data_IF_014078141763
#
_entry.id   IF_014078141763
#
_cell.length_a   1.000
_cell.length_b   1.000
_cell.length_c   1.000
_cell.angle_alpha   90.00
_cell.angle_beta   90.00
_cell.angle_gamma   90.00
#
_symmetry.space_group_name_H-M   'P 1'
#
loop_
_entity.id
_entity.type
_entity.pdbx_description
1 polymer ?
#
# COMPACT_ATOMS: atom_id res chain seq x y z
N UNK A 1 0.49 4.71 -84.29
CA UNK A 1 0.08 3.48 -84.72
C UNK A 1 1.39 2.57 -84.12
N UNK A 2 0.63 1.05 -83.87
CA UNK A 2 1.95 0.27 -83.48
C UNK A 2 2.58 -0.23 -82.14
N UNK A 3 2.99 -1.08 -81.18
CA UNK A 3 2.25 -2.21 -81.65
C UNK A 3 3.61 -3.40 -81.07
N UNK A 4 3.74 -3.60 -79.75
CA UNK A 4 4.37 -5.06 -79.65
C UNK A 4 6.09 -4.58 -80.28
N UNK A 5 6.96 -5.93 -79.50
CA UNK A 5 6.31 -6.81 -77.96
C UNK A 5 7.98 -7.67 -77.40
N UNK A 6 8.40 -7.78 -76.53
CA UNK A 6 8.84 -8.94 -75.93
C UNK A 6 9.98 -9.53 -76.47
N UNK A 7 11.68 -9.96 -75.44
CA UNK A 7 11.99 -10.37 -74.90
C UNK A 7 13.29 -11.12 -75.14
N UNK A 8 13.73 -11.76 -74.40
CA UNK A 8 15.07 -12.79 -74.37
C UNK A 8 16.16 -12.10 -74.18
N UNK A 9 17.40 -12.83 -73.93
CA UNK A 9 17.80 -13.68 -72.40
C UNK A 9 19.10 -14.39 -72.32
N UNK A 10 20.04 -14.02 -71.38
CA UNK A 10 21.30 -14.59 -71.21
C UNK A 10 22.64 -14.92 -72.51
N UNK A 11 23.66 -13.95 -72.11
CA UNK A 11 24.94 -15.28 -72.07
C UNK A 11 26.13 -14.29 -71.61
N UNK A 12 27.15 -14.41 -70.24
CA UNK A 12 27.59 -15.28 -69.91
C UNK A 12 29.02 -14.64 -69.85
N UNK A 13 29.70 -14.09 -69.14
CA UNK A 13 31.15 -14.68 -68.38
C UNK A 13 32.22 -14.60 -69.45
N UNK A 14 33.30 -13.89 -69.05
CA UNK A 14 34.47 -13.89 -68.59
C UNK A 14 35.07 -12.60 -67.65
N UNK A 15 35.72 -12.78 -66.99
CA UNK A 15 36.86 -11.63 -65.77
C UNK A 15 38.01 -11.74 -66.09
N UNK A 16 38.75 -10.92 -66.10
CA UNK A 16 40.11 -10.76 -65.85
C UNK A 16 41.00 -8.91 -65.44
N UNK A 17 41.38 -9.12 -64.50
CA UNK A 17 42.60 -7.87 -64.01
C UNK A 17 41.69 -6.33 -64.44
N UNK A 18 42.75 -5.71 -63.14
CA UNK A 18 43.07 -5.22 -61.84
C UNK A 18 43.19 -4.13 -61.43
N UNK A 19 42.96 -3.44 -60.88
CA UNK A 19 43.40 -2.17 -60.15
C UNK A 19 42.94 -1.15 -61.40
N UNK A 20 42.85 0.53 -60.33
CA UNK A 20 43.21 1.06 -59.38
C UNK A 20 42.60 2.06 -59.07
N UNK A 21 42.34 1.97 -57.60
CA UNK A 21 40.95 2.63 -56.50
C UNK A 21 41.24 4.21 -57.18
N UNK A 22 40.30 4.56 -56.52
CA UNK A 22 39.71 5.78 -55.47
C UNK A 22 38.72 6.73 -56.29
N UNK A 23 37.24 6.52 -55.67
CA UNK A 23 37.35 6.87 -54.03
C UNK A 23 35.34 6.47 -54.03
N UNK A 24 35.29 5.55 -53.04
CA UNK A 24 33.17 6.05 -52.92
C UNK A 24 33.00 6.26 -51.75
N UNK A 25 32.09 7.19 -51.27
CA UNK A 25 31.86 7.88 -50.24
C UNK A 25 30.44 7.18 -49.79
N UNK A 26 30.51 6.09 -48.94
CA UNK A 26 29.60 5.86 -48.17
C UNK A 26 29.55 5.85 -46.76
N UNK A 27 28.30 6.66 -46.37
CA UNK A 27 28.04 6.43 -44.76
C UNK A 27 27.18 5.56 -44.18
N UNK A 28 27.91 4.92 -43.44
CA UNK A 28 27.22 3.37 -43.04
C UNK A 28 27.11 3.91 -41.67
N UNK A 29 25.60 3.24 -41.72
CA UNK A 29 25.06 3.55 -40.22
C UNK A 29 26.00 2.43 -39.38
N UNK A 30 26.76 2.31 -38.48
CA UNK A 30 26.29 1.96 -37.16
C UNK A 30 25.44 1.42 -36.55
N UNK A 31 25.14 0.20 -36.89
CA UNK A 31 24.19 -0.64 -36.11
C UNK A 31 24.93 -1.26 -34.83
N UNK A 32 24.54 -0.62 -33.85
CA UNK A 32 25.41 -1.12 -32.53
C UNK A 32 25.07 -2.32 -32.05
N UNK A 33 25.49 -3.69 -32.48
CA UNK A 33 25.22 -4.87 -31.92
C UNK A 33 25.52 -5.29 -30.30
N UNK A 34 24.82 -5.61 -29.36
CA UNK A 34 24.93 -5.70 -27.80
C UNK A 34 25.62 -6.72 -27.69
N UNK A 35 27.14 -6.65 -27.48
CA UNK A 35 28.06 -8.02 -26.79
C UNK A 35 28.00 -7.47 -25.62
N UNK A 36 27.06 -8.67 -25.22
CA UNK A 36 27.05 -8.27 -23.51
C UNK A 36 28.11 -9.00 -22.57
N UNK A 37 29.11 -7.83 -22.37
CA UNK A 37 29.98 -8.20 -21.27
C UNK A 37 29.89 -7.29 -20.71
N UNK A 38 30.81 -7.46 -19.29
CA UNK A 38 31.52 -6.56 -18.53
C UNK A 38 30.44 -5.72 -17.38
N UNK A 39 29.25 -6.36 -16.78
CA UNK A 39 29.08 -5.78 -15.32
C UNK A 39 30.19 -5.15 -14.32
N UNK A 40 30.60 -3.84 -14.88
CA UNK A 40 31.09 -2.82 -13.50
C UNK A 40 31.38 -2.10 -14.37
N UNK A 41 30.26 -0.76 -14.08
CA UNK A 41 30.59 0.51 -14.10
C UNK A 41 29.38 1.39 -14.85
N UNK A 42 28.24 1.95 -14.35
CA UNK A 42 27.66 2.57 -15.30
C UNK A 42 27.07 3.64 -14.66
N UNK A 43 27.83 4.76 -14.92
CA UNK A 43 27.65 5.43 -14.13
C UNK A 43 26.58 7.01 -14.59
N UNK A 44 25.06 6.73 -14.96
CA UNK A 44 24.41 7.59 -15.02
C UNK A 44 23.69 8.25 -13.85
N UNK A 45 24.70 9.19 -13.54
CA UNK A 45 23.85 10.22 -12.29
C UNK A 45 23.26 9.78 -10.50
N UNK A 46 23.95 8.16 -10.67
CA UNK A 46 23.69 8.16 -9.30
C UNK A 46 24.22 8.52 -7.99
N UNK A 47 23.80 9.63 -7.69
CA UNK A 47 24.11 10.51 -6.40
C UNK A 47 25.21 9.73 -5.69
N UNK A 48 26.18 10.13 -4.84
CA UNK A 48 26.95 8.87 -4.05
C UNK A 48 26.11 9.55 -2.65
N UNK A 49 25.84 8.06 -1.72
CA UNK A 49 25.13 8.06 -0.92
C UNK A 49 25.38 8.64 0.42
N UNK A 50 24.67 9.72 1.00
CA UNK A 50 24.33 10.72 1.67
C UNK A 50 24.40 10.39 3.01
N UNK A 51 24.95 10.44 4.24
CA UNK A 51 24.53 10.37 5.90
C UNK A 51 24.55 11.51 6.50
N UNK A 52 22.80 11.03 6.43
CA UNK A 52 21.98 12.40 7.11
C UNK A 52 21.42 12.05 8.95
N UNK A 53 21.87 13.25 9.49
CA UNK A 53 20.77 13.10 10.63
C UNK A 53 19.71 12.57 11.00
N UNK A 54 18.79 11.90 11.60
CA UNK A 54 17.47 11.19 11.65
C UNK A 54 16.47 12.37 12.47
N UNK A 55 16.24 13.15 12.02
CA UNK A 55 15.53 14.82 12.36
C UNK A 55 14.66 13.97 13.86
N UNK A 56 13.81 15.21 14.49
CA UNK A 56 12.97 14.48 15.44
C UNK A 56 11.56 14.53 14.93
N UNK A 57 11.63 15.37 13.52
CA UNK A 57 10.50 15.08 12.67
C UNK A 57 9.67 13.83 11.95
N UNK A 58 10.69 12.84 12.22
CA UNK A 58 11.01 11.91 11.61
C UNK A 58 10.38 10.56 12.60
N UNK A 59 9.06 11.16 12.83
CA UNK A 59 8.22 10.18 14.17
C UNK A 59 8.52 8.47 14.46
N UNK A 60 8.51 8.43 12.62
CA UNK A 60 8.67 6.95 12.35
C UNK A 60 10.00 5.87 13.04
N UNK A 61 10.95 7.07 13.02
CA UNK A 61 12.27 6.21 13.20
C UNK A 61 13.16 7.01 14.28
N UNK A 62 12.79 8.28 14.43
CA UNK A 62 14.04 8.93 15.42
C UNK A 62 14.31 8.30 16.78
N UNK A 63 13.16 7.30 17.71
CA UNK A 63 13.65 6.44 18.28
C UNK A 63 14.19 4.95 18.08
N UNK A 64 14.55 4.45 16.86
CA UNK A 64 14.72 3.23 16.20
C UNK A 64 16.61 2.87 17.01
N UNK A 65 16.77 3.30 17.32
CA UNK A 65 18.46 3.02 18.01
C UNK A 65 19.65 3.92 17.63
N UNK A 66 19.81 4.47 16.50
CA UNK A 66 20.21 5.00 16.09
C UNK A 66 20.01 6.58 15.32
N UNK A 67 21.41 7.36 14.87
CA UNK A 67 21.13 8.55 15.19
C UNK A 67 20.88 9.30 13.50
N UNK A 68 22.37 8.70 12.52
CA UNK A 68 22.28 8.71 11.16
C UNK A 68 22.05 7.91 10.33
N UNK A 69 20.85 7.93 9.29
CA UNK A 69 20.74 7.61 8.10
C UNK A 69 21.10 7.89 6.71
N UNK A 70 20.93 6.80 5.87
CA UNK A 70 21.54 6.73 4.21
C UNK A 70 20.27 7.22 3.49
N UNK A 71 20.81 8.18 2.87
CA UNK A 71 20.21 8.43 1.43
C UNK A 71 20.71 8.28 0.21
N UNK A 72 20.33 8.11 -0.71
CA UNK A 72 19.02 7.35 -0.93
C UNK A 72 18.63 6.09 -0.28
N UNK A 73 17.59 6.26 0.37
CA UNK A 73 16.72 5.18 1.30
C UNK A 73 16.87 3.90 0.43
N UNK A 74 16.36 2.81 0.71
CA UNK A 74 15.89 1.53 0.41
C UNK A 74 14.88 1.72 -0.65
N UNK A 75 13.97 2.79 -0.24
CA UNK A 75 12.82 3.03 -1.39
C UNK A 75 12.79 4.16 -2.30
N UNK A 76 14.03 4.25 -2.47
CA UNK A 76 14.57 5.71 -3.47
C UNK A 76 14.08 6.86 -3.16
N UNK A 77 14.09 7.01 -2.05
CA UNK A 77 13.74 8.70 -1.66
C UNK A 77 14.87 9.73 -1.66
N UNK A 78 15.39 10.52 -2.34
CA UNK A 78 16.93 10.79 -2.33
C UNK A 78 16.49 12.60 -1.59
N UNK A 79 15.45 12.59 -0.99
CA UNK A 79 15.37 14.03 0.04
C UNK A 79 14.90 13.86 1.45
N UNK A 80 15.37 14.86 2.18
CA UNK A 80 14.63 14.20 3.78
C UNK A 80 12.89 15.29 3.96
N UNK A 81 12.48 15.98 3.22
CA UNK A 81 11.13 16.03 3.06
C UNK A 81 10.50 15.44 2.35
N UNK A 82 10.63 14.74 1.60
CA UNK A 82 10.35 13.09 0.97
C UNK A 82 10.03 11.76 1.78
N UNK A 83 10.74 11.72 2.69
CA UNK A 83 11.21 11.05 3.52
C UNK A 83 9.71 11.33 4.54
N UNK A 84 10.18 12.33 4.71
CA UNK A 84 8.91 12.95 6.22
C UNK A 84 8.22 12.67 5.76
N UNK A 85 6.87 13.17 4.18
CA UNK A 85 6.06 12.97 3.93
C UNK A 85 5.69 11.48 3.66
N UNK A 86 6.62 10.62 3.24
CA UNK A 86 6.51 9.02 2.74
C UNK A 86 6.27 8.56 4.16
N UNK A 87 7.31 8.59 5.11
CA UNK A 87 6.99 7.93 6.48
C UNK A 87 5.77 8.12 7.37
N UNK A 88 5.89 9.85 7.72
CA UNK A 88 4.70 10.09 7.95
C UNK A 88 3.09 9.25 7.74
N UNK A 89 2.52 9.00 6.43
CA UNK A 89 1.76 7.99 6.39
C UNK A 89 1.86 6.49 6.89
N UNK A 90 2.50 6.17 7.63
CA UNK A 90 3.07 5.17 8.01
C UNK A 90 2.99 4.87 9.71
N UNK A 91 3.07 6.01 10.53
CA UNK A 91 3.14 6.58 11.56
C UNK A 91 1.78 5.76 12.44
N UNK A 92 0.30 5.89 11.73
CA UNK A 92 -0.49 5.25 12.30
C UNK A 92 -1.04 3.83 12.16
N UNK A 93 -0.17 3.35 11.51
CA UNK A 93 -0.25 2.25 11.17
C UNK A 93 1.06 1.21 12.83
N UNK A 94 1.84 1.73 13.02
CA UNK A 94 2.80 1.58 14.06
C UNK A 94 2.06 2.06 14.64
N UNK A 95 1.70 2.94 15.34
CA UNK A 95 0.77 2.96 16.89
C UNK A 95 -0.60 1.94 16.69
N UNK A 96 -0.50 0.96 16.07
CA UNK A 96 -1.79 -0.10 15.84
C UNK A 96 -0.88 -1.26 16.82
N UNK A 97 0.14 -1.13 16.67
CA UNK A 97 1.50 -2.17 17.45
C UNK A 97 0.95 -3.67 17.08
N UNK A 98 0.74 -3.87 15.46
CA UNK A 98 0.29 -4.83 14.93
C UNK A 98 1.68 -6.03 15.05
N UNK A 99 2.63 -5.58 15.26
CA UNK A 99 3.75 -6.82 15.19
C UNK A 99 4.85 -6.03 16.11
N UNK A 100 5.72 -6.48 16.87
CA UNK A 100 6.49 -5.55 17.90
C UNK A 100 8.00 -5.41 16.54
N UNK A 101 8.63 -5.91 15.66
CA UNK A 101 9.46 -5.23 14.58
C UNK A 101 8.84 -4.81 13.93
N UNK A 102 7.52 -4.11 13.99
CA UNK A 102 7.17 -3.03 12.84
C UNK A 102 7.65 -1.69 12.83
N UNK A 103 8.33 -1.00 13.60
CA UNK A 103 8.96 -0.03 13.49
C UNK A 103 11.02 -0.37 12.74
N UNK A 104 11.23 -1.73 13.67
CA UNK A 104 12.51 -2.03 13.03
C UNK A 104 12.72 -2.60 11.36
N UNK A 105 11.32 -2.79 10.95
CA UNK A 105 11.29 -3.27 9.42
C UNK A 105 10.80 -2.13 8.73
N UNK A 106 9.87 -1.08 8.75
CA UNK A 106 9.77 -0.10 8.29
C UNK A 106 11.05 1.10 8.24
N UNK A 107 11.66 0.78 9.54
CA UNK A 107 13.08 1.96 9.34
C UNK A 107 14.08 1.34 8.82
N UNK A 108 14.17 0.06 8.60
CA UNK A 108 15.07 -0.63 8.07
C UNK A 108 15.25 -0.15 6.16
N UNK A 109 14.11 0.13 5.89
CA UNK A 109 13.46 0.77 4.61
C UNK A 109 13.40 2.31 4.05
N UNK A 110 12.75 2.95 4.93
CA UNK A 110 12.65 4.57 5.36
C UNK A 110 14.05 5.18 6.34
N UNK A 111 14.89 4.73 6.66
CA UNK A 111 15.90 5.01 7.46
C UNK A 111 17.01 4.52 7.78
N UNK A 112 17.79 3.44 6.79
CA UNK A 112 18.80 2.71 6.75
C UNK A 112 19.55 3.20 7.34
N UNK A 113 20.40 2.48 8.26
CA UNK A 113 21.79 2.91 9.15
C UNK A 113 22.95 3.07 7.86
N UNK A 114 23.96 4.47 8.24
CA UNK A 114 24.52 4.82 7.37
C UNK A 114 25.62 4.09 7.46
N UNK A 115 25.83 3.36 6.46
CA UNK A 115 26.89 2.22 6.09
C UNK A 115 26.87 2.47 4.38
N UNK A 116 28.35 1.71 3.57
CA UNK A 116 28.61 1.97 2.51
C UNK A 116 27.98 0.98 1.78
N UNK A 117 27.61 -0.40 2.17
CA UNK A 117 26.44 -1.31 1.67
C UNK A 117 25.14 -1.10 2.70
N UNK A 118 23.91 -1.16 1.89
CA UNK A 118 22.32 -1.05 2.39
C UNK A 118 22.80 -2.99 3.05
N UNK A 119 21.79 -2.72 4.26
CA UNK A 119 21.35 -4.28 4.89
C UNK A 119 20.09 -4.12 4.68
N UNK A 120 19.29 -5.07 3.78
CA UNK A 120 17.79 -5.23 3.76
C UNK A 120 16.63 -6.06 5.05
N UNK A 121 15.75 -5.85 5.20
CA UNK A 121 15.31 -6.46 5.62
C UNK A 121 15.12 -8.01 5.38
N UNK A 122 15.30 -9.30 6.52
CA UNK A 122 15.17 -10.72 5.92
C UNK A 122 13.79 -10.58 5.60
N UNK A 123 13.37 -11.58 4.61
CA UNK A 123 12.34 -12.62 4.15
C UNK A 123 11.10 -12.36 5.27
N UNK A 124 11.75 -13.35 6.56
CA UNK A 124 11.08 -13.99 7.67
C UNK A 124 10.43 -12.70 8.40
N UNK A 125 11.25 -11.82 8.22
CA UNK A 125 11.16 -10.22 9.55
C UNK A 125 10.02 -10.17 8.54
N UNK A 126 9.55 -9.26 7.27
CA UNK A 126 9.22 -8.76 6.34
C UNK A 126 7.37 -9.71 6.62
N UNK A 127 7.42 -10.96 6.17
CA UNK A 127 6.43 -11.73 6.16
C UNK A 127 5.73 -11.47 7.61
N UNK A 128 6.43 -11.87 8.70
CA UNK A 128 6.12 -11.83 10.45
C UNK A 128 5.60 -10.34 10.59
N UNK A 129 5.50 -9.69 10.05
CA UNK A 129 5.20 -8.15 9.94
C UNK A 129 3.94 -8.05 9.27
N UNK A 130 3.90 -8.54 7.76
CA UNK A 130 3.09 -8.50 6.33
C UNK A 130 1.72 -9.09 7.19
N UNK A 131 1.89 -10.30 8.00
CA UNK A 131 1.29 -11.38 8.05
C UNK A 131 0.12 -10.66 9.44
N UNK A 132 1.12 -9.95 10.48
CA UNK A 132 0.07 -9.07 11.27
C UNK A 132 -0.30 -8.37 11.18
N UNK A 133 0.32 -7.17 10.12
CA UNK A 133 0.03 -6.28 9.82
C UNK A 133 -1.31 -5.92 8.85
N UNK A 134 -0.98 -6.24 7.71
CA UNK A 134 -1.82 -6.52 6.62
C UNK A 134 -3.28 -6.09 6.51
N UNK A 135 -3.85 -7.46 7.48
CA UNK A 135 -5.07 -7.25 7.87
C UNK A 135 -6.09 -6.15 8.49
N UNK A 136 -5.18 -5.35 9.27
CA UNK A 136 -4.70 -4.20 10.18
C UNK A 136 -5.09 -2.86 9.12
N UNK A 137 -4.43 -3.10 7.74
CA UNK A 137 -4.09 -2.05 6.62
C UNK A 137 -5.06 -2.36 5.42
N UNK A 138 -5.36 -3.43 5.75
CA UNK A 138 -6.86 -4.40 4.61
C UNK A 138 -8.14 -3.46 5.41
N UNK A 139 -8.39 -3.58 6.24
CA UNK A 139 -9.22 -3.18 7.50
C UNK A 139 -9.77 -1.60 6.85
N UNK A 140 -8.61 -1.05 6.61
CA UNK A 140 -8.64 0.19 6.76
C UNK A 140 -8.69 0.62 5.08
N UNK A 141 -8.84 -0.12 4.12
CA UNK A 141 -9.00 -0.01 2.79
C UNK A 141 -7.83 0.25 1.94
N UNK A 142 -6.76 0.00 2.92
CA UNK A 142 -5.12 0.30 2.38
C UNK A 142 -4.59 -1.90 2.03
N UNK A 143 -4.24 -2.70 0.96
CA UNK A 143 -4.10 -3.07 0.48
C UNK A 143 -2.49 -2.99 1.14
N UNK A 144 -1.65 -4.37 1.16
CA UNK A 144 -0.10 -4.22 1.43
C UNK A 144 0.52 -3.88 0.29
N UNK A 145 1.34 -2.79 0.13
CA UNK A 145 2.30 -2.14 -0.62
C UNK A 145 3.06 -2.66 -1.47
N UNK A 146 3.13 -2.34 -2.97
CA UNK A 146 4.61 -3.50 -3.61
C UNK A 146 6.17 -3.03 -3.25
N UNK A 147 5.87 -1.63 -2.77
CA UNK A 147 7.25 -1.84 -2.34
C UNK A 147 7.57 -2.46 -1.07
N UNK A 148 6.26 -2.99 -0.61
CA UNK A 148 6.85 -3.87 0.71
C UNK A 148 6.66 -5.35 0.20
N UNK A 149 6.38 -5.87 -0.56
CA UNK A 149 6.60 -7.20 -0.56
C UNK A 149 7.35 -8.37 -0.48
N UNK A 150 7.63 -9.01 0.39
CA UNK A 150 8.86 -9.70 0.61
C UNK A 150 9.60 -10.38 -0.40
N UNK A 151 8.84 -10.99 -1.63
CA UNK A 151 9.59 -11.52 -2.23
C UNK A 151 11.13 -10.33 -2.91
N UNK A 152 10.88 -9.43 -2.71
CA UNK A 152 11.83 -7.89 -2.82
C UNK A 152 12.97 -7.95 -1.73
N UNK A 153 12.98 -9.01 -0.80
CA UNK A 153 14.20 -9.07 0.02
C UNK A 153 14.27 -10.54 0.37
N UNK A 154 16.08 -10.32 0.50
CA UNK A 154 16.70 -11.69 0.75
C UNK A 154 16.34 -12.70 1.65
N UNK A 155 16.95 -14.31 1.82
CA UNK A 155 16.21 -14.96 2.44
C UNK A 155 17.22 -14.91 3.72
N UNK A 156 16.94 -15.10 4.75
CA UNK A 156 17.89 -15.61 5.82
C UNK A 156 19.39 -15.83 6.23
N UNK A 157 19.24 -16.73 4.90
CA UNK A 157 20.76 -17.29 4.72
C UNK A 157 21.94 -16.33 4.43
N UNK A 158 21.24 -14.79 4.22
CA UNK A 158 22.44 -14.30 3.55
C UNK A 158 22.43 -12.73 4.60
N UNK A 159 23.17 -11.56 4.23
CA UNK A 159 23.45 -10.90 5.67
C UNK A 159 22.13 -9.63 5.27
N UNK A 160 21.17 -10.02 6.55
CA UNK A 160 19.76 -8.94 6.53
C UNK A 160 19.68 -8.93 7.75
N UNK A 161 18.10 -7.77 8.24
CA UNK A 161 17.87 -7.82 9.60
C UNK A 161 17.20 -8.95 9.66
N UNK A 162 17.21 -10.04 10.91
CA UNK A 162 16.12 -10.58 11.22
C UNK A 162 15.18 -10.07 12.58
N UNK A 163 14.27 -10.97 12.67
CA UNK A 163 13.46 -10.61 13.85
C UNK A 163 14.40 -10.41 15.09
N UNK A 164 13.83 -9.89 15.90
CA UNK A 164 14.37 -9.67 16.79
C UNK A 164 13.70 -10.52 18.41
N UNK A 165 14.00 -11.73 18.13
CA UNK A 165 13.51 -12.49 19.39
C UNK A 165 14.00 -12.31 21.07
N UNK A 166 12.88 -10.79 21.31
CA UNK A 166 13.45 -10.39 22.79
C UNK A 166 12.99 -11.52 23.72
N UNK A 167 14.26 -12.30 24.40
CA UNK A 167 14.49 -13.37 25.25
C UNK A 167 14.22 -12.36 26.52
N UNK A 168 12.98 -11.13 26.79
CA UNK A 168 12.99 -10.75 28.30
C UNK A 168 11.36 -10.72 28.00
N UNK A 169 10.85 -11.42 29.62
CA UNK A 169 9.64 -11.39 29.71
C UNK A 169 9.09 -12.50 28.36
N UNK A 170 8.45 -13.90 29.02
CA UNK A 170 7.48 -14.71 28.32
C UNK A 170 6.62 -13.76 29.32
N UNK A 171 6.29 -12.91 28.81
CA UNK A 171 4.55 -12.27 28.82
C UNK A 171 4.26 -13.21 27.71
N UNK A 172 2.83 -14.13 27.72
CA UNK A 172 2.04 -14.63 27.28
C UNK A 172 2.17 -13.97 25.66
N UNK A 173 2.57 -15.24 24.12
CA UNK A 173 1.99 -14.29 23.45
C UNK A 173 0.87 -13.71 23.67
N UNK A 174 0.29 -12.45 22.74
CA UNK A 174 -0.75 -11.56 23.86
C UNK A 174 -2.34 -12.61 23.04
N UNK A 175 -2.75 -13.27 23.54
CA UNK A 175 -3.01 -14.60 23.06
C UNK A 175 -4.40 -14.22 21.49
N UNK A 176 -3.72 -14.27 20.46
CA UNK A 176 -4.12 -13.65 19.15
C UNK A 176 -4.96 -12.69 19.16
N UNK A 177 -5.23 -11.80 20.14
CA UNK A 177 -6.14 -10.71 20.39
C UNK A 177 -6.37 -10.50 19.10
N UNK A 178 -7.91 -10.93 18.79
CA UNK A 178 -8.47 -10.59 17.53
C UNK A 178 -9.25 -9.40 17.64
N UNK A 179 -8.59 -8.49 17.86
CA UNK A 179 -9.36 -7.22 18.47
C UNK A 179 -10.18 -6.89 16.80
N UNK A 180 -11.06 -6.28 16.58
CA UNK A 180 -11.68 -6.34 14.94
C UNK A 180 -11.57 -4.98 15.20
N UNK A 181 -10.52 -4.13 14.32
CA UNK A 181 -10.75 -2.79 14.53
C UNK A 181 -12.06 -1.88 14.06
N UNK A 182 -13.39 -2.64 12.88
CA UNK A 182 -14.33 -1.96 12.57
C UNK A 182 -14.86 -1.91 13.45
N UNK A 183 -14.89 -3.35 14.50
CA UNK A 183 -16.21 -3.44 15.17
C UNK A 183 -15.55 -2.89 16.76
N UNK A 184 -15.09 -2.18 16.82
CA UNK A 184 -14.25 -1.77 18.28
C UNK A 184 -14.97 -0.15 18.90
N UNK A 185 -15.37 -0.91 20.46
CA UNK A 185 -16.17 -0.73 20.95
C UNK A 185 -16.20 1.05 21.71
N UNK A 186 -14.87 1.27 21.37
CA UNK A 186 -14.94 2.23 21.52
C UNK A 186 -15.11 4.06 20.64
N UNK A 187 -16.48 4.49 21.49
CA UNK A 187 -17.30 5.19 20.49
C UNK A 187 -16.85 6.71 20.92
N UNK A 188 -15.35 6.98 20.92
CA UNK A 188 -14.47 8.61 20.91
C UNK A 188 -14.98 9.37 19.85
N UNK A 189 -15.50 10.27 20.21
CA UNK A 189 -15.69 11.51 18.94
C UNK A 189 -15.15 11.58 17.98
N UNK A 190 -13.63 11.84 18.55
CA UNK A 190 -12.08 11.94 17.98
C UNK A 190 -11.82 11.35 16.76
N UNK A 191 -12.20 9.82 17.27
CA UNK A 191 -11.85 8.52 16.64
C UNK A 191 -12.78 8.41 15.33
N UNK A 192 -14.25 8.75 15.69
CA UNK A 192 -15.30 8.71 15.15
C UNK A 192 -15.36 10.07 13.73
N UNK A 193 -14.13 10.92 14.25
CA UNK A 193 -14.21 12.06 13.21
C UNK A 193 -13.16 11.15 12.24
N UNK A 194 -12.18 10.60 12.73
CA UNK A 194 -10.46 10.45 11.68
C UNK A 194 -11.56 9.45 10.89
N UNK A 195 -12.05 8.30 11.13
CA UNK A 195 -12.92 7.41 10.35
C UNK A 195 -13.89 7.96 9.51
N UNK A 196 -14.75 9.30 9.90
CA UNK A 196 -15.31 9.85 8.81
C UNK A 196 -15.16 10.52 7.94
N UNK A 197 -12.96 10.98 8.26
CA UNK A 197 -12.56 11.56 7.21
C UNK A 197 -12.09 10.64 6.14
N UNK A 198 -11.54 9.66 6.78
CA UNK A 198 -10.77 8.55 6.03
C UNK A 198 -11.79 7.25 5.32
N UNK A 199 -13.09 7.68 5.21
CA UNK A 199 -14.06 6.22 4.87
C UNK A 199 -14.32 7.14 3.64
N UNK A 200 -14.85 7.02 2.63
CA UNK A 200 -15.32 7.61 0.86
C UNK A 200 -17.31 7.97 1.43
N UNK A 201 -18.01 7.19 2.41
CA UNK A 201 -19.22 7.05 2.58
C UNK A 201 -19.69 6.90 3.87
N UNK A 202 -20.37 7.62 4.33
CA UNK A 202 -21.19 7.15 5.88
C UNK A 202 -22.87 7.29 5.49
N UNK A 203 -22.80 6.20 6.34
CA UNK A 203 -24.18 5.86 6.13
C UNK A 203 -24.76 4.98 7.75
N UNK A 204 -26.08 5.87 7.76
CA UNK A 204 -27.45 4.92 9.41
C UNK A 204 -28.36 4.28 8.56
N UNK A 205 -27.89 2.95 8.70
CA UNK A 205 -28.70 1.56 8.26
C UNK A 205 -28.94 0.25 9.28
N UNK A 206 -30.11 -0.13 9.04
CA UNK A 206 -30.19 -1.55 9.49
C UNK A 206 -29.19 -2.42 9.08
N UNK A 207 -29.03 -3.51 9.60
CA UNK A 207 -28.28 -5.02 8.54
C UNK A 207 -29.58 -5.91 8.76
N UNK A 208 -29.87 -6.76 7.96
CA UNK A 208 -30.71 -8.00 7.72
C UNK A 208 -30.46 -8.78 7.92
N UNK A 209 -29.07 -9.39 7.55
CA UNK A 209 -28.14 -10.59 7.84
C UNK A 209 -26.64 -10.25 7.48
N UNK A 210 -25.73 -11.27 8.77
CA UNK A 210 -24.18 -11.58 8.16
C UNK A 210 -24.11 -12.69 7.91
N UNK A 211 -23.07 -12.72 6.87
CA UNK A 211 -22.67 -13.98 6.56
C UNK A 211 -21.54 -14.34 6.69
N UNK A 212 -20.62 -14.82 6.26
CA UNK A 212 -19.51 -15.36 6.25
C UNK A 212 -19.41 -16.22 5.34
N UNK A 213 -18.15 -15.72 4.66
CA UNK A 213 -17.58 -16.22 2.66
C UNK A 213 -16.46 -16.25 2.45
N UNK A 214 -15.76 -17.31 2.34
CA UNK A 214 -14.34 -17.27 1.49
C UNK A 214 -13.47 -16.42 2.74
N UNK A 215 -13.84 -16.43 3.79
CA UNK A 215 -12.47 -15.71 5.09
C UNK A 215 -13.46 -14.44 5.61
N UNK A 216 -14.28 -14.10 4.32
CA UNK A 216 -14.50 -12.35 4.75
C UNK A 216 -16.03 -12.64 5.71
N UNK A 217 -16.51 -11.36 6.47
CA UNK A 217 -17.80 -11.22 6.80
C UNK A 217 -18.28 -10.18 6.19
N UNK A 218 -19.64 -10.45 5.69
CA UNK A 218 -20.50 -9.86 4.43
C UNK A 218 -22.31 -9.35 5.28
N UNK A 219 -21.72 -8.00 5.49
CA UNK A 219 -23.33 -7.53 6.05
C UNK A 219 -24.14 -7.12 5.01
N UNK A 220 -25.13 -7.75 4.85
CA UNK A 220 -26.57 -7.08 4.32
C UNK A 220 -27.29 -6.05 4.33
N UNK A 221 -27.62 -5.28 3.86
CA UNK A 221 -28.23 -4.21 4.37
C UNK A 221 -30.13 -4.58 4.07
N UNK A 222 -30.66 -3.97 5.62
CA UNK A 222 -32.52 -3.94 5.13
C UNK A 222 -32.26 -3.08 3.76
N UNK A 223 -33.73 -3.83 3.43
CA UNK A 223 -34.46 -3.11 2.77
C UNK A 223 -35.17 -1.77 2.41
N UNK A 224 -35.01 -1.25 4.04
CA UNK A 224 -35.71 -0.50 4.99
C UNK A 224 -34.85 1.20 4.34
N UNK A 225 -35.67 2.50 4.53
CA UNK A 225 -35.01 4.09 4.20
C UNK A 225 -34.01 3.80 4.38
N UNK A 226 -32.40 4.09 4.13
CA UNK A 226 -31.12 4.69 4.57
C UNK A 226 -30.80 5.64 4.61
N UNK A 227 -30.32 6.19 5.77
CA UNK A 227 -29.95 7.36 6.20
C UNK A 227 -28.37 7.62 5.16
N UNK A 228 -28.06 8.42 4.56
CA UNK A 228 -27.02 8.99 3.97
C UNK A 228 -26.48 9.87 4.58
N UNK A 229 -25.39 10.21 5.33
CA UNK A 229 -24.67 11.23 5.96
C UNK A 229 -23.46 11.82 4.89
N UNK A 230 -22.65 10.84 4.85
CA UNK A 230 -21.78 11.24 3.51
C UNK A 230 -21.95 10.27 2.31
N UNK A 231 -22.09 10.93 1.14
CA UNK A 231 -22.06 10.30 -0.42
C UNK A 231 -20.52 9.46 -0.62
N UNK A 232 -20.20 10.60 -1.10
CA UNK A 232 -18.40 10.06 -1.37
C UNK A 232 -18.86 9.63 -3.03
N UNK A 233 -17.95 8.48 -3.24
CA UNK A 233 -17.92 8.29 -4.22
C UNK A 233 -19.24 6.98 -4.83
N UNK A 234 -20.13 7.17 -3.65
CA UNK A 234 -21.23 6.06 -3.61
C UNK A 234 -22.00 6.76 -4.90
N UNK A 235 -23.06 5.84 -6.02
CA UNK A 235 -24.19 6.00 -6.65
C UNK A 235 -24.79 5.44 -5.93
N UNK A 236 -26.23 5.59 -6.96
CA UNK A 236 -28.02 5.51 -6.39
C UNK A 236 -27.82 4.44 -6.57
N UNK A 237 -27.14 3.73 -7.35
CA UNK A 237 -27.23 2.04 -7.63
C UNK A 237 -26.54 1.11 -6.51
N UNK A 238 -25.68 1.93 -5.69
CA UNK A 238 -24.80 1.39 -5.02
C UNK A 238 -25.86 0.68 -3.66
N UNK A 239 -26.30 2.01 -3.05
CA UNK A 239 -27.42 1.43 -2.38
C UNK A 239 -28.93 1.42 -2.24
N UNK A 240 -29.22 0.95 -3.54
CA UNK A 240 -29.94 -0.48 -3.74
C UNK A 240 -29.78 -1.89 -3.43
N UNK A 241 -28.52 -2.41 -3.52
CA UNK A 241 -28.29 -4.19 -2.88
C UNK A 241 -27.26 -3.50 -2.33
N UNK A 242 -27.06 -2.99 -1.92
CA UNK A 242 -25.84 -2.75 -0.41
C UNK A 242 -25.22 -3.38 0.40
N UNK A 243 -24.11 -4.37 -0.31
CA UNK A 243 -24.03 -5.37 0.90
C UNK A 243 -22.62 -4.84 1.23
N UNK A 244 -21.46 -5.03 2.67
CA UNK A 244 -20.30 -4.81 2.88
C UNK A 244 -19.29 -5.68 2.88
N UNK A 245 -18.38 -5.98 3.14
CA UNK A 245 -17.47 -6.97 3.35
C UNK A 245 -16.93 -6.29 4.04
N UNK A 246 -16.14 -7.03 5.07
CA UNK A 246 -15.15 -6.80 6.35
C UNK A 246 -14.50 -8.15 6.00
N UNK A 247 -13.26 -7.70 5.26
CA UNK A 247 -11.87 -8.42 4.95
C UNK A 247 -11.40 -9.19 5.88
N UNK A 248 -11.35 -10.35 5.42
CA UNK A 248 -10.16 -11.22 6.92
C UNK A 248 -11.33 -11.87 7.89
N UNK A 249 -12.69 -11.12 7.97
CA UNK A 249 -13.96 -11.15 9.27
C UNK A 249 -14.68 -12.50 9.68
N UNK A 250 -14.40 -13.55 9.06
CA UNK A 250 -14.65 -14.68 9.40
C UNK A 250 -14.86 -14.73 10.73
N UNK A 251 -13.93 -14.60 11.35
CA UNK A 251 -13.54 -15.25 12.52
C UNK A 251 -13.27 -13.81 13.58
N UNK A 252 -13.58 -13.07 13.09
CA UNK A 252 -13.29 -11.31 14.30
C UNK A 252 -14.25 -11.55 14.97
N UNK A 253 -14.60 -11.48 16.44
CA UNK A 253 -15.51 -10.83 17.42
C UNK A 253 -16.44 -9.84 17.23
N UNK A 254 -17.10 -9.69 16.94
CA UNK A 254 -17.87 -8.19 17.09
C UNK A 254 -19.11 -7.90 17.69
N UNK A 255 -19.31 -7.88 18.49
CA UNK A 255 -20.25 -8.15 19.48
C UNK A 255 -21.40 -6.96 19.73
N UNK A 256 -21.55 -5.89 18.68
CA UNK A 256 -21.77 -5.10 17.84
C UNK A 256 -22.73 -5.74 16.84
N UNK A 257 -22.69 -6.81 16.22
CA UNK A 257 -23.10 -7.71 15.23
C UNK A 257 -23.99 -8.48 15.65
N UNK A 258 -23.95 -8.94 17.18
CA UNK A 258 -24.90 -10.59 17.85
C UNK A 258 -26.59 -9.23 18.17
N UNK A 259 -26.61 -8.63 17.88
CA UNK A 259 -28.04 -7.57 18.20
C UNK A 259 -28.19 -6.91 16.85
N UNK A 260 -28.96 -7.32 15.83
CA UNK A 260 -29.02 -6.94 14.49
C UNK A 260 -30.02 -5.76 14.74
N UNK A 261 -30.79 -5.85 15.94
CA UNK A 261 -32.09 -5.20 16.25
C UNK A 261 -31.91 -3.51 15.91
N UNK A 262 -31.41 -3.17 16.47
CA UNK A 262 -30.50 -2.06 16.07
C UNK A 262 -30.53 -1.27 15.01
N UNK A 263 -30.54 0.26 14.73
CA UNK A 263 -29.84 0.81 13.62
C UNK A 263 -28.00 0.88 13.82
N UNK A 264 -27.30 1.21 12.90
CA UNK A 264 -25.79 1.02 12.84
C UNK A 264 -25.39 2.57 12.11
N UNK A 265 -24.58 2.84 12.76
CA UNK A 265 -23.88 4.15 11.82
C UNK A 265 -23.05 3.37 11.20
N UNK A 266 -22.34 3.26 9.97
CA UNK A 266 -21.40 2.65 9.68
C UNK A 266 -20.38 3.98 8.76
N UNK A 267 -19.29 3.20 8.39
CA UNK A 267 -18.00 4.07 7.48
C UNK A 267 -17.46 3.17 6.65
N UNK A 268 -17.40 3.32 5.76
CA UNK A 268 -16.60 2.70 4.84
C UNK A 268 -16.34 3.27 3.43
N UNK A 269 -15.31 2.44 2.63
CA UNK A 269 -14.76 2.84 1.30
C UNK A 269 -15.13 1.67 0.20
N UNK A 270 -14.63 2.43 -1.38
CA UNK A 270 -14.49 1.88 -2.09
C UNK A 270 -14.25 1.51 -3.06
N UNK A 271 -13.69 0.39 -3.11
CA UNK A 271 -12.20 -0.47 -3.81
C UNK A 271 -13.25 -0.89 -4.76
N UNK A 272 -13.08 -0.47 -6.35
CA UNK A 272 -13.56 -0.74 -7.52
C UNK A 272 -15.28 -1.08 -7.58
N UNK A 273 -15.67 -2.15 -7.24
CA UNK A 273 -16.93 -2.60 -6.91
C UNK A 273 -17.95 -2.97 -5.40
N UNK A 274 -16.14 -3.47 -4.70
CA UNK A 274 -16.66 -3.50 -3.39
C UNK A 274 -16.82 -2.76 -2.43
N UNK A 275 -17.53 -2.41 -1.56
CA UNK A 275 -17.35 -1.85 -0.32
C UNK A 275 -17.51 -2.31 0.89
N UNK A 276 -15.85 -1.79 1.19
CA UNK A 276 -15.08 -2.47 2.47
C UNK A 276 -15.65 -1.37 4.07
N UNK A 277 -15.95 -2.29 4.79
CA UNK A 277 -16.23 -2.32 6.53
C UNK A 277 -14.99 -1.59 6.87
N UNK A 278 -14.67 -0.03 7.23
CA UNK A 278 -13.59 0.48 8.02
C UNK A 278 -14.44 0.62 9.38
N UNK A 279 -15.10 1.23 9.45
CA UNK A 279 -15.86 1.17 11.23
C UNK A 279 -17.63 0.82 11.31
N UNK A 280 -18.06 0.36 12.34
CA UNK A 280 -19.12 -0.11 12.48
C UNK A 280 -19.59 0.45 14.10
N UNK A 281 -20.89 1.41 14.18
CA UNK A 281 -21.20 2.11 15.36
C UNK A 281 -22.84 1.34 15.53
N UNK A 282 -23.01 0.84 17.27
CA UNK A 282 -24.23 0.47 17.46
C UNK A 282 -25.14 2.37 17.59
N UNK A 283 -26.01 2.45 17.03
CA UNK A 283 -26.57 3.67 16.74
C UNK A 283 -27.73 3.85 17.92
N UNK A 284 -26.60 4.19 19.21
CA UNK A 284 -27.17 4.72 20.48
C UNK A 284 -27.81 6.45 20.10
N UNK A 285 -29.34 6.72 20.66
CA UNK A 285 -29.78 7.98 20.60
C UNK A 285 -29.90 8.42 21.87
N UNK A 286 -28.85 7.97 22.79
CA UNK A 286 -28.81 8.50 24.12
C UNK A 286 -27.09 8.92 24.61
N UNK A 287 -26.35 8.71 24.19
CA UNK A 287 -24.53 8.73 23.96
C UNK A 287 -24.65 10.18 23.29
N UNK A 288 -23.95 10.52 24.41
CA UNK A 288 -23.49 12.44 23.61
C UNK A 288 -22.21 12.51 22.47
N UNK A 289 -21.61 11.38 22.83
CA UNK A 289 -20.17 11.33 21.89
C UNK A 289 -21.03 11.17 20.58
N UNK A 290 -21.63 10.27 20.10
CA UNK A 290 -22.80 9.99 18.90
C UNK A 290 -22.85 11.27 18.28
N UNK A 291 -24.13 11.88 19.34
CA UNK A 291 -24.59 13.40 18.75
C UNK A 291 -23.54 14.82 18.72
N UNK A 292 -22.55 14.30 19.44
CA UNK A 292 -21.58 15.29 19.01
C UNK A 292 -20.80 14.91 17.94
N UNK A 293 -20.32 13.78 17.17
CA UNK A 293 -19.65 13.26 16.09
C UNK A 293 -21.05 13.47 15.16
N UNK A 294 -22.09 13.39 14.76
CA UNK A 294 -22.81 13.59 14.21
C UNK A 294 -23.50 14.76 13.88
N UNK A 295 -23.00 16.23 14.84
CA UNK A 295 -23.16 17.14 14.68
C UNK A 295 -22.22 17.60 14.04
N UNK A 296 -20.75 17.69 14.19
CA UNK A 296 -19.69 17.83 13.65
C UNK A 296 -19.14 17.35 12.11
N UNK A 297 -19.89 16.17 11.99
CA UNK A 297 -19.87 15.78 10.35
C UNK A 297 -20.39 16.54 9.38
N UNK A 298 -21.68 17.11 9.75
CA UNK A 298 -22.42 18.18 9.03
C UNK A 298 -21.80 18.81 8.95
N UNK A 299 -20.76 20.20 9.40
CA UNK A 299 -20.68 21.56 9.74
C UNK A 299 -18.90 21.26 9.42
N UNK A 300 -18.21 19.87 9.49
CA UNK A 300 -16.83 20.09 9.68
C UNK A 300 -16.18 19.69 8.01
N UNK A 301 -14.94 20.39 7.37
CA UNK A 301 -15.05 19.82 5.96
C UNK A 301 -13.48 19.23 6.51
N UNK A 302 -13.11 17.86 5.98
CA UNK A 302 -12.03 17.03 6.55
C UNK A 302 -10.76 17.46 5.05
N UNK A 303 -9.40 17.30 6.32
CA UNK A 303 -8.31 17.95 5.52
C UNK A 303 -8.60 16.82 4.17
N UNK A 304 -8.45 17.84 2.98
CA UNK A 304 -7.26 16.76 1.89
C UNK A 304 -6.17 16.05 1.74
N UNK A 305 -6.00 15.15 2.69
CA UNK A 305 -4.50 14.25 2.41
C UNK A 305 -5.25 13.69 0.92
N UNK A 306 -4.18 13.95 0.26
CA UNK A 306 -4.24 13.80 -1.36
C UNK A 306 -3.49 12.08 -0.96
N UNK A 307 -4.24 11.26 -1.68
CA UNK A 307 -4.12 10.02 -1.70
C UNK A 307 -2.75 9.63 -2.27
N UNK A 308 -1.33 9.44 -1.87
CA UNK A 308 -0.39 9.42 -2.77
C UNK A 308 0.04 7.87 -3.12
N UNK A 309 -0.96 7.35 -3.45
CA UNK A 309 -1.05 6.04 -3.86
C UNK A 309 -2.00 6.19 -4.87
N UNK A 310 -1.50 6.13 -6.47
CA UNK A 310 -2.27 5.96 -7.57
C UNK A 310 -1.42 4.89 -8.47
#
# INVERSE_FOLDING_TARGET
HGGGAKARLLTFLALGLFFITLVASAEEYDYYSWQSDNFHNGRFYAKQPQCVDIPVDLRLCYTVGYKKMRLPNLLDHETMPEVLQQAGSWVPLLAKRCHADTQVFLCSLFAPVCLDRPIYPCRSLCEAVRDSCAPVMETYGFPWPEMLQCDKFPYDNDLCITMQFSMNHATQTPGRTFTCPPCDNELKSETVMEHFCASDFVLKMKIKEVKKEKGDRKLIAAQKKKKVLKMGILRKKDLKKLTLYLKNGANCPCSQLDNLGSNFLIMGRKVDQQLLLMSIHKWDKKSKELKYAIKYMKSHQCPTYHTVFQ
#
